data_IF_338926471014
#
_entry.id   IF_338926471014
#
_cell.length_a   1.000
_cell.length_b   1.000
_cell.length_c   1.000
_cell.angle_alpha   90.00
_cell.angle_beta   90.00
_cell.angle_gamma   90.00
#
_symmetry.space_group_name_H-M   'P 1'
#
loop_
_entity.id
_entity.type
_entity.pdbx_description
1 polymer ?
#
# COMPACT_ATOMS: atom_id res chain seq x y z
N UNK A 1 1.40 -1.56 10.80
CA UNK A 1 0.93 -0.29 10.18
C UNK A 1 0.72 -1.04 8.37
N UNK A 2 -0.27 -0.55 7.88
CA UNK A 2 -1.07 -0.76 6.80
C UNK A 2 -0.91 0.44 5.82
N UNK A 3 -0.53 0.40 4.92
CA UNK A 3 -0.71 1.58 3.79
C UNK A 3 -1.67 1.24 2.76
N UNK A 4 -2.64 2.10 2.31
CA UNK A 4 -3.61 1.51 1.35
C UNK A 4 -3.87 2.91 0.74
N UNK A 5 -3.88 2.33 -0.83
CA UNK A 5 -4.27 3.44 -1.81
C UNK A 5 -5.46 2.95 -2.86
N UNK A 6 -6.41 3.71 -2.69
CA UNK A 6 -7.29 3.32 -3.44
C UNK A 6 -7.74 4.41 -4.87
N UNK A 7 -7.91 3.53 -5.86
CA UNK A 7 -7.67 3.25 -7.73
C UNK A 7 -8.65 3.35 -8.70
N UNK A 8 -9.27 3.68 -9.45
CA UNK A 8 -9.80 3.61 -10.56
C UNK A 8 -9.08 2.79 -11.37
N UNK A 9 -9.01 3.03 -12.91
CA UNK A 9 -7.64 2.52 -13.69
C UNK A 9 -6.39 2.85 -13.58
N UNK A 10 -6.54 3.89 -13.15
CA UNK A 10 -4.90 4.43 -13.27
C UNK A 10 -3.75 3.92 -12.26
N UNK A 11 -3.49 2.72 -11.95
CA UNK A 11 -2.37 2.71 -10.98
C UNK A 11 -1.24 2.49 -11.35
N UNK A 12 -0.68 3.47 -12.44
CA UNK A 12 0.91 3.66 -12.76
C UNK A 12 1.07 4.14 -11.11
N UNK A 13 0.52 4.84 -11.16
CA UNK A 13 0.79 6.01 -9.83
C UNK A 13 0.58 6.06 -8.46
N UNK A 14 -0.08 4.34 -8.26
CA UNK A 14 -0.46 4.59 -6.74
C UNK A 14 0.83 3.73 -6.04
N UNK A 15 1.64 2.95 -6.70
CA UNK A 15 2.94 2.88 -6.25
C UNK A 15 3.59 3.52 -5.50
N UNK A 16 3.81 4.89 -6.52
CA UNK A 16 4.27 6.47 -6.46
C UNK A 16 3.78 7.02 -5.22
N UNK A 17 2.29 6.89 -4.79
CA UNK A 17 1.57 8.16 -3.90
C UNK A 17 2.03 6.70 -2.95
N UNK A 18 1.64 5.51 -2.67
CA UNK A 18 2.20 4.82 -1.60
C UNK A 18 3.77 5.57 -0.59
N UNK A 19 4.92 5.47 -1.86
CA UNK A 19 6.17 5.48 -2.10
C UNK A 19 6.28 6.92 -0.96
N UNK A 20 5.73 7.53 -1.75
CA UNK A 20 5.63 9.32 -1.00
C UNK A 20 4.99 9.47 0.14
N UNK A 21 4.08 8.73 0.61
CA UNK A 21 3.31 8.81 2.11
C UNK A 21 4.41 8.13 3.17
N UNK A 22 5.34 6.94 2.44
CA UNK A 22 6.02 5.90 3.36
C UNK A 22 7.13 6.36 3.75
N UNK A 23 7.78 7.38 2.64
CA UNK A 23 9.47 8.24 2.45
C UNK A 23 9.27 9.47 3.08
N UNK A 24 8.15 10.35 2.71
CA UNK A 24 8.00 11.86 2.56
C UNK A 24 7.06 12.28 2.96
N UNK A 25 6.25 11.72 4.06
CA UNK A 25 4.69 12.48 4.78
C UNK A 25 5.78 12.51 5.84
N UNK A 26 5.63 13.52 6.82
CA UNK A 26 5.63 13.96 8.53
C UNK A 26 4.76 13.39 8.73
N UNK A 27 4.19 13.36 8.68
CA UNK A 27 2.84 12.79 9.70
C UNK A 27 2.56 11.43 9.58
N UNK A 28 2.74 10.38 8.92
CA UNK A 28 3.18 9.56 8.26
C UNK A 28 4.54 8.74 9.56
N UNK A 29 5.83 9.74 9.07
CA UNK A 29 6.79 9.21 10.14
C UNK A 29 6.62 9.81 11.77
N UNK A 30 5.59 10.30 12.08
CA UNK A 30 5.82 10.96 13.63
C UNK A 30 4.90 9.86 14.31
N UNK A 31 3.64 9.34 13.09
CA UNK A 31 2.62 8.15 14.17
C UNK A 31 3.42 6.73 14.08
N UNK A 32 4.82 6.53 13.68
CA UNK A 32 5.49 5.54 12.97
C UNK A 32 6.58 5.51 14.61
N UNK A 33 7.33 6.79 15.37
CA UNK A 33 8.09 7.22 16.09
C UNK A 33 7.03 6.74 17.14
N UNK A 34 5.74 7.34 17.31
CA UNK A 34 4.87 7.41 18.18
C UNK A 34 5.20 5.60 18.78
N UNK A 35 4.63 4.89 17.59
CA UNK A 35 4.53 3.31 17.74
C UNK A 35 5.77 2.90 18.19
N UNK A 36 6.70 3.10 17.80
CA UNK A 36 8.21 2.31 17.91
C UNK A 36 8.21 2.81 19.17
N UNK A 37 8.05 3.95 19.76
CA UNK A 37 8.78 4.49 21.15
C UNK A 37 7.69 3.68 22.43
N UNK A 38 6.42 3.09 22.14
CA UNK A 38 5.90 2.70 22.53
C UNK A 38 5.52 0.78 22.65
N UNK A 39 6.15 0.38 21.57
CA UNK A 39 5.73 -1.07 21.57
C UNK A 39 7.27 -1.46 21.58
N UNK A 40 7.44 -2.76 21.82
CA UNK A 40 8.45 -4.11 21.29
C UNK A 40 8.53 -4.63 20.39
N UNK A 41 9.58 -4.74 19.85
CA UNK A 41 10.11 -5.36 18.42
C UNK A 41 9.88 -4.53 17.18
N UNK A 42 9.86 -5.37 15.97
CA UNK A 42 9.47 -4.34 14.74
C UNK A 42 8.66 -4.11 14.31
N UNK A 43 8.80 -2.46 13.54
CA UNK A 43 7.37 -1.92 13.28
C UNK A 43 7.06 -2.69 11.85
N UNK A 44 6.02 -3.33 11.21
CA UNK A 44 5.81 -4.29 10.46
C UNK A 44 4.76 -3.33 9.61
N UNK A 45 5.64 -3.10 7.80
CA UNK A 45 4.68 -1.79 7.13
C UNK A 45 4.34 -3.00 6.25
N UNK A 46 2.89 -2.93 5.47
CA UNK A 46 2.67 -3.22 4.69
C UNK A 46 1.68 -2.34 3.70
N UNK A 47 1.65 -2.71 2.39
CA UNK A 47 1.37 -1.85 1.63
C UNK A 47 0.05 -2.38 0.72
N UNK A 48 -0.94 -2.14 0.12
CA UNK A 48 -2.16 -2.53 -0.41
C UNK A 48 -2.36 -1.52 -1.40
N UNK A 49 -3.09 -2.24 -2.94
CA UNK A 49 -3.74 -1.14 -3.64
C UNK A 49 -5.02 -1.65 -3.80
N UNK A 50 -6.35 -1.27 -3.94
CA UNK A 50 -7.46 -1.89 -4.21
C UNK A 50 -7.65 -0.62 -5.55
N UNK A 51 -8.10 -1.44 -6.59
CA UNK A 51 -8.13 -0.96 -8.17
C UNK A 51 -9.15 -1.90 -8.56
N UNK A 52 -9.70 -1.32 -9.64
CA UNK A 52 -10.46 -1.38 -10.46
C UNK A 52 -9.86 -2.47 -11.52
N UNK A 53 -8.68 -1.70 -11.92
CA UNK A 53 -7.77 -2.48 -12.71
C UNK A 53 -7.01 -3.39 -12.11
N UNK A 54 -6.38 -4.87 -12.38
CA UNK A 54 -5.68 -5.54 -12.12
C UNK A 54 -4.16 -5.78 -12.97
N UNK A 55 -3.15 -5.14 -12.62
CA UNK A 55 -1.95 -5.09 -13.46
C UNK A 55 -1.86 -6.48 -13.71
N UNK A 56 -0.31 -6.88 -14.61
CA UNK A 56 0.30 -8.59 -14.30
C UNK A 56 0.93 -8.22 -13.15
N UNK A 57 1.67 -9.39 -13.01
CA UNK A 57 2.62 -9.35 -12.15
C UNK A 57 4.07 -8.75 -12.32
N UNK A 58 4.50 -8.84 -13.86
CA UNK A 58 5.43 -8.20 -14.47
C UNK A 58 5.36 -6.49 -14.16
N UNK A 59 4.00 -5.33 -14.52
CA UNK A 59 3.90 -4.89 -14.30
C UNK A 59 3.86 -4.15 -12.78
N UNK A 60 3.31 -4.94 -11.92
CA UNK A 60 3.51 -5.21 -10.79
C UNK A 60 4.86 -4.57 -9.97
N UNK A 61 5.60 -5.89 -10.69
CA UNK A 61 6.97 -5.90 -10.27
C UNK A 61 7.32 -4.42 -10.38
N UNK A 62 7.66 -4.27 -11.78
CA UNK A 62 8.01 -3.01 -12.36
C UNK A 62 7.83 -1.53 -11.73
N UNK A 63 6.48 -1.71 -11.27
CA UNK A 63 5.78 -0.45 -10.45
C UNK A 63 6.72 0.14 -8.81
N UNK A 64 6.49 -1.70 -8.03
CA UNK A 64 7.39 -1.68 -7.03
C UNK A 64 8.64 -0.80 -7.14
N UNK A 65 9.61 -1.71 -8.23
CA UNK A 65 10.84 -1.65 -8.29
C UNK A 65 11.01 -0.33 -8.48
N UNK A 66 10.78 0.63 -9.52
CA UNK A 66 10.87 2.13 -9.42
C UNK A 66 10.82 3.05 -8.19
N UNK A 67 9.45 2.64 -7.38
CA UNK A 67 9.09 3.24 -6.55
C UNK A 67 9.93 3.41 -5.22
N UNK A 68 10.93 1.84 -5.01
CA UNK A 68 11.20 1.33 -4.02
C UNK A 68 10.59 0.78 -2.79
N UNK A 69 8.87 0.54 -3.38
CA UNK A 69 8.10 -0.31 -2.54
C UNK A 69 8.01 -1.53 -2.42
N UNK A 70 7.18 -2.39 -2.10
CA UNK A 70 6.85 -3.49 -2.11
C UNK A 70 4.98 -3.72 -1.87
N UNK A 71 4.54 -4.24 -2.55
CA UNK A 71 2.79 -4.28 -2.50
C UNK A 71 2.38 -5.28 -1.89
N UNK A 72 2.30 -6.43 -0.88
CA UNK A 72 1.52 -6.89 -0.38
C UNK A 72 0.40 -7.61 -0.77
N UNK A 73 -0.71 -6.32 -1.32
CA UNK A 73 -1.51 -7.02 -2.53
C UNK A 73 -2.14 -5.82 -3.31
N UNK A 74 -2.79 -6.27 -5.29
CA UNK A 74 -3.63 -5.66 -5.16
C UNK A 74 -4.76 -6.24 -5.11
N UNK A 75 -5.89 -5.53 -4.78
CA UNK A 75 -7.41 -6.29 -4.77
C UNK A 75 -8.08 -5.38 -5.62
N UNK A 76 -9.15 -6.53 -5.94
CA UNK A 76 -9.98 -5.50 -7.28
C UNK A 76 -11.34 -4.91 -6.29
N UNK A 77 -11.64 -3.61 -6.65
CA UNK A 77 -13.07 -2.66 -6.71
C UNK A 77 -13.46 -2.20 -7.64
N UNK A 78 -14.58 -1.90 -7.74
CA UNK A 78 -15.16 -0.74 -8.56
C UNK A 78 -16.12 0.12 -8.05
N UNK A 79 -17.02 0.69 -8.89
CA UNK A 79 -18.38 1.20 -8.60
C UNK A 79 -19.53 0.65 -8.05
N UNK A 80 -19.43 -0.68 -8.24
CA UNK A 80 -20.59 -1.48 -7.92
C UNK A 80 -20.05 -2.79 -7.19
N UNK A 81 -19.05 -2.71 -7.18
CA UNK A 81 -18.17 -3.97 -6.04
C UNK A 81 -17.62 -3.56 -4.49
N UNK A 82 -18.07 -4.43 -3.62
CA UNK A 82 -17.69 -3.71 -2.42
C UNK A 82 -15.79 -3.77 -1.94
N UNK A 83 -15.13 -2.72 -1.40
CA UNK A 83 -14.23 -2.93 -1.00
C UNK A 83 -13.44 -4.01 -0.47
N UNK A 84 -12.39 -4.41 -1.05
CA UNK A 84 -12.61 -6.03 0.22
C UNK A 84 -11.93 -5.79 1.21
N UNK A 85 -11.59 -7.05 1.91
CA UNK A 85 -11.40 -6.95 3.79
C UNK A 85 -9.91 -7.32 3.29
N UNK A 86 -9.30 -6.38 3.83
CA UNK A 86 -7.87 -6.73 3.97
C UNK A 86 -7.14 -7.48 5.00
N UNK A 87 -8.07 -7.76 6.06
CA UNK A 87 -7.52 -8.52 7.31
C UNK A 87 -7.44 -10.35 6.48
N UNK A 88 -8.37 -10.60 5.73
CA UNK A 88 -7.98 -11.99 4.79
C UNK A 88 -6.53 -12.13 4.14
N UNK A 89 -5.82 -10.64 4.00
CA UNK A 89 -4.47 -11.13 3.31
C UNK A 89 -3.30 -10.72 4.37
N UNK A 90 -3.61 -10.66 5.70
CA UNK A 90 -2.30 -9.86 6.21
C UNK A 90 -1.71 -11.58 6.95
N UNK A 91 -2.40 -12.61 6.70
CA UNK A 91 -1.25 -13.76 6.69
C UNK A 91 0.08 -13.51 5.85
#
# INVERSE_FOLDING_TARGET
MILVELKGTNIEHAAGQLAATKYNRPEYQEIKGLINANASGQLTELAFIISSAMPSRTVTRRLEDQNNIRIKGILHSTATTPIPDLRSNLR
#
